data_IF_117544593080
#
_entry.id   IF_117544593080
#
_cell.length_a   1.000
_cell.length_b   1.000
_cell.length_c   1.000
_cell.angle_alpha   90.00
_cell.angle_beta   90.00
_cell.angle_gamma   90.00
#
_symmetry.space_group_name_H-M   'P 1'
#
loop_
_entity.id
_entity.type
_entity.pdbx_description
1 polymer ?
#
# COMPACT_ATOMS: atom_id res chain seq x y z
N UNK A 1 -1.17 -6.49 12.16
CA UNK A 1 -1.73 -7.76 11.50
C UNK A 1 -2.33 -7.61 9.75
N UNK A 2 -2.15 -8.39 8.81
CA UNK A 2 -3.14 -7.80 7.62
C UNK A 2 -4.30 -8.77 7.75
N UNK A 3 -4.15 -10.12 8.06
CA UNK A 3 -5.04 -10.98 8.20
C UNK A 3 -5.70 -10.73 9.57
N UNK A 4 -6.99 -10.56 9.91
CA UNK A 4 -7.27 -10.29 11.63
C UNK A 4 -8.21 -10.92 11.16
N UNK A 5 -9.46 -11.63 12.08
CA UNK A 5 -10.19 -12.21 12.42
C UNK A 5 -12.21 -11.32 12.21
N UNK A 6 -12.10 -10.40 12.32
CA UNK A 6 -12.86 -9.46 12.42
C UNK A 6 -12.83 -8.12 11.84
N UNK A 7 -11.79 -7.88 11.41
CA UNK A 7 -10.94 -6.52 10.92
C UNK A 7 -10.25 -6.92 9.82
N UNK A 8 -10.12 -6.17 9.33
CA UNK A 8 -9.06 -5.88 7.44
C UNK A 8 -7.74 -5.28 8.04
N UNK A 9 -6.73 -5.35 7.78
CA UNK A 9 -5.44 -4.46 8.16
C UNK A 9 -5.46 -3.79 7.51
N UNK A 10 -5.39 -4.00 5.79
CA UNK A 10 -5.42 -2.58 4.68
C UNK A 10 -6.07 -1.36 5.22
N UNK A 11 -7.41 -1.57 5.97
CA UNK A 11 -8.54 -0.70 5.88
C UNK A 11 -7.68 -0.13 7.53
N UNK A 12 -7.41 -1.09 8.48
CA UNK A 12 -6.26 -0.11 9.54
C UNK A 12 -5.58 0.32 9.31
N UNK A 13 -4.77 0.05 8.05
CA UNK A 13 -3.44 1.02 7.61
C UNK A 13 -3.15 2.27 6.56
N UNK A 14 -4.79 2.05 6.23
CA UNK A 14 -5.43 2.88 5.40
C UNK A 14 -6.14 4.08 6.47
N UNK A 15 -6.44 4.13 7.48
CA UNK A 15 -7.43 4.93 8.35
C UNK A 15 -5.58 5.63 8.65
N UNK A 16 -4.38 4.82 9.40
CA UNK A 16 -3.50 5.08 9.84
C UNK A 16 -2.82 6.03 8.93
N UNK A 17 -2.83 5.62 7.58
CA UNK A 17 -2.44 6.84 6.60
C UNK A 17 -3.03 7.87 6.36
N UNK A 18 -4.50 7.98 6.76
CA UNK A 18 -4.82 9.12 6.64
C UNK A 18 -5.12 10.09 7.44
N UNK A 19 -5.04 9.46 8.87
CA UNK A 19 -5.38 10.05 10.24
C UNK A 19 -4.62 10.15 10.88
N UNK A 20 -3.35 9.49 10.84
CA UNK A 20 -1.94 9.66 11.74
C UNK A 20 -0.48 8.99 10.81
N UNK A 21 -0.41 10.07 10.04
CA UNK A 21 0.73 9.43 9.11
C UNK A 21 1.88 9.87 9.60
N UNK A 22 2.47 10.16 10.30
CA UNK A 22 3.64 10.14 11.18
C UNK A 22 4.14 9.21 12.07
N UNK A 23 2.92 8.23 12.38
CA UNK A 23 2.97 6.85 13.02
C UNK A 23 3.51 5.50 12.34
N UNK A 24 4.52 5.37 12.64
CA UNK A 24 5.44 4.08 11.93
C UNK A 24 4.12 2.82 12.43
N UNK A 25 4.32 2.05 11.00
CA UNK A 25 3.27 0.94 10.94
C UNK A 25 4.22 -0.22 11.52
N UNK A 26 4.01 -1.05 12.08
CA UNK A 26 4.59 -2.75 11.59
C UNK A 26 3.40 -3.66 11.16
N UNK A 27 4.25 -4.19 10.39
CA UNK A 27 2.73 -4.90 9.78
C UNK A 27 3.31 -6.22 9.39
N UNK A 28 2.63 -7.20 9.96
CA UNK A 28 2.82 -8.36 9.99
C UNK A 28 1.84 -9.24 9.25
N UNK A 29 2.41 -10.39 8.24
CA UNK A 29 1.65 -11.27 7.41
C UNK A 29 1.91 -12.61 7.61
N UNK A 30 1.04 -13.12 6.92
CA UNK A 30 1.70 -15.01 6.81
C UNK A 30 2.72 -15.12 5.20
N UNK A 31 2.63 -13.96 4.46
CA UNK A 31 3.15 -14.18 3.06
C UNK A 31 4.57 -13.45 3.00
N UNK A 32 5.43 -14.04 1.88
CA UNK A 32 6.62 -13.45 2.07
C UNK A 32 6.82 -11.95 2.03
N UNK A 33 7.86 -11.30 2.65
CA UNK A 33 7.74 -9.81 2.54
C UNK A 33 8.72 -9.64 1.95
N UNK A 34 9.47 -10.24 1.16
CA UNK A 34 11.08 -9.52 0.67
C UNK A 34 10.42 -8.35 -0.66
N UNK A 35 9.56 -8.81 -1.16
CA UNK A 35 9.26 -7.93 -2.33
C UNK A 35 8.98 -6.65 -1.82
N UNK A 36 8.09 -6.61 -0.40
CA UNK A 36 7.55 -5.52 -0.01
C UNK A 36 9.41 -4.72 0.89
N UNK A 37 9.73 -5.18 1.44
CA UNK A 37 11.45 -5.11 1.92
C UNK A 37 12.00 -4.08 0.74
N UNK A 38 11.93 -4.50 -0.09
CA UNK A 38 13.24 -4.20 -1.41
C UNK A 38 12.48 -2.87 -1.45
N UNK A 39 11.10 -2.28 -1.90
CA UNK A 39 10.38 -1.11 -1.87
C UNK A 39 9.87 0.00 -1.15
N UNK A 40 10.43 -0.68 0.14
CA UNK A 40 9.65 0.62 1.28
C UNK A 40 10.60 0.70 2.07
N UNK A 41 10.60 1.86 2.95
CA UNK A 41 12.00 2.19 3.58
C UNK A 41 11.88 1.46 4.89
N UNK A 42 12.55 1.12 5.73
CA UNK A 42 12.59 0.63 6.81
C UNK A 42 12.20 1.84 7.58
N UNK A 43 12.40 2.89 7.57
CA UNK A 43 11.58 4.43 8.16
C UNK A 43 10.54 4.56 8.18
N UNK A 44 9.41 3.94 7.25
CA UNK A 44 7.91 3.89 7.45
C UNK A 44 7.46 3.01 7.76
N UNK A 45 7.07 1.81 7.03
CA UNK A 45 7.00 0.40 7.53
C UNK A 45 8.14 -0.88 7.31
N UNK A 46 7.81 -1.43 9.10
CA UNK A 46 8.85 -2.71 8.47
C UNK A 46 7.79 -3.93 8.41
N UNK A 47 8.11 -4.79 7.33
CA UNK A 47 7.14 -5.97 7.32
C UNK A 47 7.46 -7.39 8.41
N UNK A 48 6.74 -7.90 8.48
CA UNK A 48 7.20 -9.23 9.12
C UNK A 48 6.45 -10.57 9.09
N UNK A 49 7.21 -11.28 8.64
CA UNK A 49 6.51 -12.71 8.17
C UNK A 49 6.25 -13.75 9.08
N UNK A 50 4.77 -14.07 9.21
CA UNK A 50 4.57 -15.14 10.92
C UNK A 50 4.65 -16.33 10.18
N UNK A 51 6.05 -17.08 11.29
CA UNK A 51 6.48 -16.95 12.36
C UNK A 51 7.33 -15.68 12.33
N UNK A 52 7.67 -15.08 13.18
CA UNK A 52 8.77 -13.97 13.24
C UNK A 52 9.36 -14.14 15.03
N UNK A 53 10.70 -13.61 14.72
CA UNK A 53 11.37 -13.89 16.25
C UNK A 53 11.10 -12.64 17.02
N UNK A 54 10.57 -12.26 18.10
CA UNK A 54 10.08 -11.39 19.18
C UNK A 54 11.19 -10.66 19.52
N UNK A 55 12.81 -11.47 19.20
CA UNK A 55 13.38 -10.45 20.10
C UNK A 55 13.99 -9.73 18.75
N UNK A 56 13.98 -10.02 17.38
CA UNK A 56 14.19 -9.42 16.54
C UNK A 56 13.03 -7.90 15.91
N UNK A 57 12.33 -8.56 16.16
CA UNK A 57 10.68 -7.23 16.71
C UNK A 57 11.34 -6.26 17.36
N UNK A 58 11.58 -7.22 18.48
CA UNK A 58 11.70 -5.74 19.76
C UNK A 58 12.36 -4.90 19.08
N UNK A 59 14.02 -5.39 19.10
CA UNK A 59 15.05 -4.54 18.60
C UNK A 59 14.39 -3.17 17.23
N UNK A 60 13.91 -3.46 16.30
CA UNK A 60 13.59 -2.75 14.94
C UNK A 60 12.55 -2.19 16.13
N UNK A 61 11.39 -2.34 16.74
CA UNK A 61 10.65 -1.11 17.23
C UNK A 61 11.76 -0.14 18.09
N UNK A 62 12.92 -0.79 19.12
CA UNK A 62 13.63 0.19 20.05
C UNK A 62 14.26 1.33 18.73
N UNK A 63 14.68 0.52 17.40
CA UNK A 63 15.31 1.32 16.28
C UNK A 63 14.65 2.50 16.20
N UNK A 64 13.16 2.07 15.59
CA UNK A 64 12.81 3.35 15.16
C UNK A 64 12.09 4.15 16.15
N UNK A 65 11.74 3.63 17.43
CA UNK A 65 11.78 5.20 18.86
C UNK A 65 12.68 5.65 18.68
N UNK A 66 14.14 5.24 18.42
CA UNK A 66 15.07 6.01 18.72
C UNK A 66 15.20 7.31 17.63
N UNK A 67 15.09 6.80 16.22
CA UNK A 67 15.25 7.62 14.84
C UNK A 67 13.76 8.49 14.95
N UNK A 68 12.56 8.89 16.07
CA UNK A 68 11.71 9.36 16.24
C UNK A 68 12.03 10.36 16.93
N UNK A 69 13.12 10.38 18.38
CA UNK A 69 13.56 10.99 19.18
C UNK A 69 14.43 12.11 18.48
N UNK A 70 14.99 11.70 17.16
CA UNK A 70 15.91 12.33 16.58
C UNK A 70 15.19 13.82 15.40
N UNK A 71 13.65 14.00 15.57
CA UNK A 71 12.83 14.44 14.60
C UNK A 71 13.14 14.23 12.75
N UNK A 72 13.31 13.04 12.59
CA UNK A 72 13.71 12.34 10.79
C UNK A 72 12.42 11.91 11.19
N UNK A 73 11.65 12.45 10.65
CA UNK A 73 10.36 12.60 10.52
C UNK A 73 10.30 11.55 9.30
N UNK A 74 9.38 10.35 9.16
CA UNK A 74 9.20 9.82 8.41
C UNK A 74 8.05 9.64 7.49
N UNK A 75 7.86 9.82 5.91
CA UNK A 75 7.05 9.75 5.61
C UNK A 75 5.68 9.02 5.37
N UNK A 76 4.86 9.07 4.47
CA UNK A 76 3.61 8.39 4.97
C UNK A 76 4.21 7.23 3.80
N UNK A 77 3.49 6.27 4.15
CA UNK A 77 3.40 4.82 3.10
C UNK A 77 3.26 5.14 1.89
N UNK A 78 4.05 4.89 0.74
CA UNK A 78 3.91 5.50 -0.53
C UNK A 78 3.04 4.06 -1.26
N UNK A 79 2.54 4.51 -2.65
CA UNK A 79 1.15 3.86 -2.69
C UNK A 79 1.62 2.62 -3.61
N UNK A 80 3.13 2.32 -3.96
CA UNK A 80 3.61 0.88 -4.31
C UNK A 80 3.27 -0.01 -3.30
N UNK A 81 3.14 -0.03 -1.84
CA UNK A 81 3.52 -0.65 -0.87
C UNK A 81 2.13 -1.41 -0.73
N UNK A 82 1.13 -0.02 -0.86
CA UNK A 82 -0.28 -0.87 -0.48
C UNK A 82 -0.38 -1.73 -1.45
N UNK A 83 -0.22 -1.70 -3.07
CA UNK A 83 -0.51 -1.95 -4.04
C UNK A 83 -0.18 -3.63 -3.89
N UNK A 84 1.37 -3.55 -3.19
CA UNK A 84 1.70 -4.80 -3.30
C UNK A 84 1.16 -5.79 -2.23
N UNK A 85 0.82 -5.04 -0.69
CA UNK A 85 0.06 -5.65 0.14
C UNK A 85 -1.63 -6.26 -0.68
N UNK A 86 -2.17 -5.10 -1.45
CA UNK A 86 -3.25 -6.02 -1.86
C UNK A 86 -3.44 -7.10 -2.80
N UNK A 87 -1.78 -6.99 -3.46
CA UNK A 87 -1.71 -8.15 -5.05
C UNK A 87 -1.62 -9.52 -3.53
N UNK A 88 -0.55 -9.42 -2.87
CA UNK A 88 -0.06 -10.35 -1.96
C UNK A 88 -1.60 -10.87 -1.04
N UNK A 89 -2.26 -10.01 -0.46
CA UNK A 89 -3.51 -10.69 -0.04
C UNK A 89 -4.34 -10.95 -0.67
N UNK A 90 -4.34 -10.88 -1.90
CA UNK A 90 -5.56 -11.27 -2.84
C UNK A 90 -6.93 -10.14 -2.52
N UNK A 91 -6.85 -9.00 -1.91
CA UNK A 91 -7.65 -8.34 -2.04
C UNK A 91 -8.81 -8.05 -3.11
N UNK A 92 -9.68 -8.01 -2.98
CA UNK A 92 -10.78 -7.14 -3.68
C UNK A 92 -11.33 -6.08 -3.10
N UNK A 93 -11.12 -5.28 -3.56
CA UNK A 93 -11.07 -3.41 -3.19
C UNK A 93 -11.14 -2.37 -4.20
N UNK A 94 -11.48 -1.37 -3.68
CA UNK A 94 -11.10 -0.25 -4.43
C UNK A 94 -10.25 0.97 -3.63
N UNK A 95 -9.46 1.35 -4.03
CA UNK A 95 -8.21 2.53 -3.30
C UNK A 95 -8.72 3.80 -3.86
N UNK A 96 -8.97 4.65 -3.07
CA UNK A 96 -8.76 6.48 -3.47
C UNK A 96 -7.64 6.25 -2.86
N UNK A 97 -6.72 7.31 -4.10
CA UNK A 97 -5.37 8.04 -4.30
C UNK A 97 -5.62 9.29 -3.83
N UNK A 98 -4.70 10.04 -3.48
CA UNK A 98 -4.68 11.42 -3.39
C UNK A 98 -3.38 11.62 -3.49
N UNK A 99 -2.68 12.10 -4.66
CA UNK A 99 -1.29 12.50 -4.44
C UNK A 99 -1.40 14.32 -4.57
N UNK A 100 -0.47 15.32 -4.23
CA UNK A 100 -0.18 16.43 -4.24
C UNK A 100 -0.40 16.83 -5.73
N UNK A 101 -1.27 17.91 -5.75
CA UNK A 101 -1.18 18.41 -7.42
C UNK A 101 -1.97 17.72 -8.35
N UNK A 102 -2.19 16.55 -7.85
CA UNK A 102 -2.88 15.89 -8.92
C UNK A 102 -4.43 15.68 -8.86
N UNK A 103 -5.43 15.22 -9.70
CA UNK A 103 -6.53 14.79 -9.31
C UNK A 103 -6.98 13.54 -8.60
N UNK A 104 -7.91 13.51 -8.14
CA UNK A 104 -8.38 12.27 -7.08
C UNK A 104 -8.13 10.98 -8.33
N UNK A 105 -7.25 10.27 -7.45
CA UNK A 105 -7.78 8.61 -8.06
C UNK A 105 -8.24 7.78 -7.59
N UNK A 106 -8.80 6.77 -8.95
CA UNK A 106 -9.18 5.57 -7.73
C UNK A 106 -8.62 4.20 -8.59
N UNK A 107 -8.58 3.36 -8.05
CA UNK A 107 -7.74 1.74 -8.47
C UNK A 107 -8.84 0.90 -8.27
N UNK A 108 -8.75 0.07 -9.03
CA UNK A 108 -10.10 -1.07 -8.61
C UNK A 108 -9.42 -2.34 -8.63
N UNK A 109 -9.44 -3.36 -7.30
CA UNK A 109 -8.70 -4.14 -7.64
C UNK A 109 -10.04 -5.62 -7.28
N UNK A 110 -9.68 -7.03 -7.90
CA UNK A 110 -9.92 -7.76 -7.85
C UNK A 110 -9.27 -8.98 -7.63
N UNK A 111 -9.40 -9.86 -6.55
CA UNK A 111 -8.51 -10.77 -6.36
C UNK A 111 -6.96 -10.60 -6.12
N UNK A 112 -6.62 -9.48 -6.06
CA UNK A 112 -5.45 -9.16 -6.25
C UNK A 112 -4.89 -8.81 -7.03
N UNK A 113 -5.71 -8.44 -8.19
CA UNK A 113 -5.49 -8.19 -9.80
C UNK A 113 -6.11 -6.36 -9.74
N UNK A 114 -4.82 -5.86 -10.41
CA UNK A 114 -5.68 -4.55 -11.00
C UNK A 114 -6.21 -4.68 -11.74
N UNK A 115 -7.54 -4.28 -11.92
CA UNK A 115 -8.77 -4.40 -12.78
C UNK A 115 -8.76 -3.01 -14.00
N UNK A 116 -8.58 -1.87 -13.31
CA UNK A 116 -8.77 -0.57 -13.87
C UNK A 116 -8.56 0.79 -12.67
N UNK A 117 -7.77 1.85 -13.49
CA UNK A 117 -8.09 2.56 -12.60
C UNK A 117 -8.55 4.41 -13.07
N UNK A 118 -8.48 5.44 -12.51
CA UNK A 118 -8.95 6.53 -13.24
C UNK A 118 -8.08 7.61 -12.34
N UNK A 119 -7.56 8.66 -13.16
CA UNK A 119 -7.55 10.05 -12.56
C UNK A 119 -7.51 11.10 -13.47
N UNK A 120 -8.35 11.86 -13.29
CA UNK A 120 -9.04 13.26 -14.01
C UNK A 120 -9.87 12.27 -15.31
N UNK A 121 -8.97 12.83 -16.41
CA UNK A 121 -8.89 11.98 -17.67
C UNK A 121 -8.66 10.84 -18.06
N UNK A 122 -7.89 10.42 -17.54
CA UNK A 122 -6.60 9.11 -17.96
C UNK A 122 -7.75 8.07 -17.24
N UNK A 123 -7.49 6.74 -17.98
CA UNK A 123 -8.39 5.58 -17.55
C UNK A 123 -7.55 4.43 -17.51
N UNK A 124 -7.72 3.40 -17.39
CA UNK A 124 -7.13 2.16 -17.48
C UNK A 124 -5.46 2.06 -17.64
N UNK A 125 -4.71 2.03 -18.18
CA UNK A 125 -3.28 1.81 -18.04
C UNK A 125 -2.75 2.96 -17.89
N UNK A 126 -2.65 4.03 -18.76
CA UNK A 126 -2.52 5.59 -18.40
C UNK A 126 -2.72 5.86 -16.60
N UNK A 127 -3.95 5.75 -16.68
CA UNK A 127 -3.97 6.17 -15.02
C UNK A 127 -3.14 5.61 -13.74
N UNK A 128 -3.20 4.27 -14.25
CA UNK A 128 -2.22 3.55 -13.18
C UNK A 128 -1.31 4.14 -13.35
N UNK A 129 0.17 3.99 -14.38
CA UNK A 129 1.19 4.21 -14.63
C UNK A 129 1.39 5.98 -13.78
N UNK A 130 -0.14 6.68 -14.33
CA UNK A 130 0.46 8.55 -13.16
C UNK A 130 0.26 8.00 -11.75
N UNK A 131 -0.40 7.18 -11.33
CA UNK A 131 -0.82 7.18 -9.57
C UNK A 131 0.56 6.33 -8.79
N UNK A 132 1.07 5.02 -9.71
CA UNK A 132 1.65 4.15 -8.82
C UNK A 132 3.59 4.81 -8.62
N UNK A 133 3.76 5.95 -8.87
CA UNK A 133 5.14 6.45 -8.55
C UNK A 133 4.99 7.51 -7.36
N UNK A 134 3.42 7.47 -6.56
CA UNK A 134 3.16 8.56 -5.60
C UNK A 134 3.88 7.60 -4.03
N UNK A 135 4.69 8.71 -3.93
CA UNK A 135 5.70 8.61 -2.68
C UNK A 135 4.98 8.96 -1.42
N UNK A 136 3.78 10.23 -1.77
CA UNK A 136 2.98 10.90 -0.83
C UNK A 136 1.68 10.69 -0.94
N UNK A 137 1.11 9.67 -0.37
CA UNK A 137 -0.66 9.53 -0.72
C UNK A 137 -1.18 9.43 0.64
N UNK A 138 -2.57 10.19 0.09
CA UNK A 138 -3.25 10.02 1.39
C UNK A 138 -4.38 8.70 0.56
N UNK A 139 -4.34 7.89 1.28
CA UNK A 139 -5.31 6.08 0.60
C UNK A 139 -5.80 5.86 1.70
N UNK A 140 -6.94 5.78 0.54
CA UNK A 140 -8.53 5.27 1.52
C UNK A 140 -9.01 4.02 0.72
N UNK A 141 -8.93 3.06 1.87
CA UNK A 141 -9.60 1.40 1.39
C UNK A 141 -11.16 1.84 1.58
N UNK A 142 -11.86 1.26 0.05
CA UNK A 142 -13.12 0.82 0.02
C UNK A 142 -13.30 -0.30 -0.59
N UNK A 143 -14.07 -1.55 0.25
CA UNK A 143 -15.12 -2.71 -0.05
C UNK A 143 -15.59 -2.36 -1.36
N UNK A 144 -15.24 -3.31 -2.22
CA UNK A 144 -15.60 -3.63 -3.23
C UNK A 144 -16.61 -3.38 -3.61
N UNK A 145 -17.40 -2.56 -4.82
CA UNK A 145 -18.54 -2.37 -4.93
C UNK A 145 -19.71 -3.81 -6.05
N UNK A 146 -20.50 -3.72 -5.30
CA UNK A 146 -21.42 -5.03 -6.01
C UNK A 146 -21.70 -4.86 -7.20
N UNK A 147 -20.57 -3.78 -8.02
CA UNK A 147 -20.90 -4.09 -9.33
C UNK A 147 -19.73 -4.77 -10.44
N UNK A 148 -19.66 -5.44 -10.80
CA UNK A 148 -18.66 -5.94 -11.72
C UNK A 148 -18.21 -4.74 -12.37
N UNK A 149 -16.62 -4.95 -12.04
CA UNK A 149 -15.73 -4.07 -12.97
C UNK A 149 -15.42 -4.86 -13.85
N UNK A 150 -15.62 -4.03 -15.26
CA UNK A 150 -14.84 -4.29 -16.52
C UNK A 150 -13.41 -4.64 -15.87
N UNK A 151 -12.35 -5.49 -16.46
CA UNK A 151 -10.90 -5.55 -16.93
C UNK A 151 -10.95 -4.57 -17.83
N UNK A 152 -10.00 -3.56 -17.45
CA UNK A 152 -9.39 -2.92 -18.76
C UNK A 152 -8.28 -2.73 -18.66
N UNK A 153 -7.21 -3.41 -17.45
CA UNK A 153 -5.97 -3.34 -17.04
C UNK A 153 -5.75 -5.20 -17.63
N UNK A 154 -4.88 -5.22 -18.48
CA UNK A 154 -4.40 -6.83 -19.04
C UNK A 154 -2.81 -6.82 -18.15
N UNK A 155 -2.39 -5.90 -17.99
CA UNK A 155 -0.32 -6.04 -17.03
C UNK A 155 -0.71 -6.47 -16.30
N UNK A 156 0.32 -7.24 -15.81
CA UNK A 156 0.47 -7.92 -14.06
C UNK A 156 1.48 -6.13 -13.54
N UNK A 157 0.88 -6.25 -12.30
CA UNK A 157 1.59 -5.22 -11.13
C UNK A 157 2.80 -5.14 -11.63
N UNK A 158 3.24 -5.84 -11.56
CA UNK A 158 5.24 -6.09 -11.31
C UNK A 158 5.73 -5.02 -12.58
N UNK A 159 5.20 -5.54 -14.08
CA UNK A 159 5.44 -5.07 -15.10
C UNK A 159 5.06 -3.15 -15.03
N UNK A 160 3.71 -3.22 -14.52
CA UNK A 160 3.61 -1.66 -14.28
C UNK A 160 4.14 -0.98 -13.80
N UNK A 161 4.75 -1.52 -12.26
CA UNK A 161 5.64 -1.05 -11.15
C UNK A 161 6.88 -0.52 -12.21
N UNK A 162 7.15 -1.50 -12.75
CA UNK A 162 8.68 -0.80 -13.76
C UNK A 162 8.46 -0.10 -15.11
N UNK A 163 7.25 -0.13 -15.61
CA UNK A 163 6.91 0.89 -16.24
C UNK A 163 6.67 2.22 -15.82
N UNK A 164 6.30 2.33 -14.83
CA UNK A 164 5.83 3.80 -14.34
C UNK A 164 6.96 4.60 -13.59
N UNK A 165 8.30 4.13 -13.74
CA UNK A 165 9.58 4.87 -13.40
C UNK A 165 10.57 5.25 -14.35
N UNK A 166 9.85 4.68 -15.89
CA UNK A 166 11.04 4.75 -17.05
C UNK A 166 10.21 6.24 -17.62
#
# INVERSE_FOLDING_TARGET
>A
DIQMPSANGLVVISYMNEYHPYVPCFVMTSYGTSRLKEKLSEDVISFYQKPFDPDEFADSVMEVLDRLKENKQTKSIPVIGFLEMIEMEKASCVFEIRLPGKPPGEMYFEKGELYDAVCGSLKGEEAALELIPGETATVKYRFFPRKIIQRKINTDLKTLIEKSFK
#
